data_IF_445097796486
#
_entry.id   IF_445097796486
#
_cell.length_a   1.000
_cell.length_b   1.000
_cell.length_c   1.000
_cell.angle_alpha   90.00
_cell.angle_beta   90.00
_cell.angle_gamma   90.00
#
_symmetry.space_group_name_H-M   'P 1'
#
loop_
_entity.id
_entity.type
_entity.pdbx_description
1 polymer ?
#
# COMPACT_ATOMS: atom_id res chain seq x y z
N UNK A 1 -21.38 -10.90 4.75
CA UNK A 1 -20.10 -10.86 3.99
C UNK A 1 -20.00 -9.17 4.24
N UNK A 2 -18.98 -8.61 3.92
CA UNK A 2 -18.67 -6.85 3.85
C UNK A 2 -19.14 -6.95 3.13
N UNK A 3 -19.41 -5.16 2.70
CA UNK A 3 -20.37 -4.27 2.03
C UNK A 3 -19.10 -3.32 1.52
N UNK A 4 -19.11 -2.97 0.37
CA UNK A 4 -18.59 -2.11 -0.17
C UNK A 4 -19.41 -0.36 -0.11
N UNK A 5 -18.79 0.15 0.79
CA UNK A 5 -19.07 1.81 1.15
C UNK A 5 -18.54 2.78 0.21
N UNK A 6 -18.18 2.56 -0.61
CA UNK A 6 -17.33 3.60 -1.68
C UNK A 6 -17.74 2.99 -3.13
N UNK A 7 -17.51 4.20 -4.04
CA UNK A 7 -17.98 3.35 -5.18
C UNK A 7 -16.34 3.98 -5.99
N UNK A 8 -16.27 3.41 -7.19
CA UNK A 8 -15.44 3.86 -8.13
C UNK A 8 -15.04 5.28 -8.40
N UNK A 9 -14.14 6.04 -8.53
CA UNK A 9 -14.12 7.66 -8.14
C UNK A 9 -13.93 8.57 -6.99
N UNK A 10 -14.90 7.89 -6.03
CA UNK A 10 -14.99 8.01 -4.92
C UNK A 10 -13.33 7.86 -4.31
N UNK A 11 -13.02 9.00 -2.75
CA UNK A 11 -12.25 8.47 -2.05
C UNK A 11 -12.05 8.88 -0.76
N UNK A 12 -11.42 8.59 0.23
CA UNK A 12 -11.46 8.28 2.01
C UNK A 12 -10.07 7.82 2.47
N UNK A 13 -10.34 8.38 3.56
CA UNK A 13 -8.81 7.76 4.31
C UNK A 13 -8.50 6.54 4.53
N UNK A 14 -7.22 5.85 3.99
CA UNK A 14 -6.78 4.64 5.03
C UNK A 14 -5.70 5.25 5.75
N UNK A 15 -5.70 4.23 6.85
CA UNK A 15 -4.75 4.07 8.18
C UNK A 15 -3.41 2.96 7.61
N UNK A 16 -1.73 3.12 7.63
CA UNK A 16 -1.54 2.26 7.76
C UNK A 16 -0.13 2.15 8.86
N UNK A 17 0.07 1.01 9.71
CA UNK A 17 1.03 1.25 10.47
C UNK A 17 2.34 -0.03 9.95
N UNK A 18 3.03 0.70 10.22
CA UNK A 18 4.82 -0.49 10.38
C UNK A 18 5.08 -0.51 11.55
N UNK A 19 5.83 -1.68 12.23
CA UNK A 19 6.49 -1.66 12.72
C UNK A 19 7.91 -1.78 12.49
N UNK A 20 8.48 -0.91 13.33
CA UNK A 20 10.24 -0.88 12.89
C UNK A 20 11.26 -1.35 13.87
N UNK A 21 12.88 -1.86 12.80
CA UNK A 21 13.42 -2.47 13.74
C UNK A 21 13.67 -1.99 15.01
N UNK A 22 13.60 -0.53 15.41
CA UNK A 22 14.11 0.02 16.93
C UNK A 22 12.65 -0.43 17.76
N UNK A 23 11.72 -0.78 17.49
CA UNK A 23 10.28 -1.04 17.78
C UNK A 23 9.04 0.00 18.14
N UNK A 24 9.67 0.97 18.01
CA UNK A 24 8.59 2.13 17.52
C UNK A 24 7.52 1.57 16.09
N UNK A 25 6.50 2.45 16.10
CA UNK A 25 5.94 2.29 15.46
C UNK A 25 5.51 3.51 14.12
N UNK A 26 5.46 3.52 12.99
CA UNK A 26 4.87 4.10 12.05
C UNK A 26 3.90 4.51 11.51
N UNK A 27 2.77 5.43 11.75
CA UNK A 27 1.58 5.19 11.36
C UNK A 27 1.39 6.35 10.69
N UNK A 28 0.61 6.30 9.09
CA UNK A 28 0.31 7.06 7.94
C UNK A 28 -0.62 7.01 7.87
N UNK A 29 -1.60 8.23 7.28
CA UNK A 29 -2.31 8.22 7.21
C UNK A 29 -2.83 9.41 5.51
N UNK A 30 -3.34 7.18 4.52
CA UNK A 30 -3.08 8.28 2.68
C UNK A 30 -4.96 8.27 2.31
N UNK A 31 -5.20 9.61 1.78
CA UNK A 31 -6.19 9.81 0.96
C UNK A 31 -5.81 8.57 -0.16
N UNK A 32 -7.54 7.69 -0.25
CA UNK A 32 -7.57 7.08 -1.79
C UNK A 32 -8.22 7.13 -2.64
N UNK A 33 -8.09 7.15 -3.90
CA UNK A 33 -9.26 7.11 -4.72
C UNK A 33 -9.38 5.32 -5.02
N UNK A 34 -10.69 5.04 -4.99
CA UNK A 34 -11.66 3.87 -5.52
C UNK A 34 -11.08 3.80 -7.18
N UNK A 35 -10.35 2.96 -7.93
CA UNK A 35 -10.22 2.96 -9.09
C UNK A 35 -10.72 1.61 -9.73
N UNK A 36 -11.27 0.62 -8.57
CA UNK A 36 -12.21 -1.08 -9.18
C UNK A 36 -12.23 -1.54 -7.97
N UNK A 37 -13.34 -2.41 -7.97
CA UNK A 37 -13.39 -3.26 -7.11
C UNK A 37 -13.24 -4.66 -7.02
N UNK A 38 -12.96 -5.70 -6.10
CA UNK A 38 -12.90 -7.45 -6.63
C UNK A 38 -13.90 -7.66 -5.94
N UNK A 39 -14.89 -8.27 -6.33
CA UNK A 39 -16.36 -8.41 -5.58
C UNK A 39 -15.85 -9.92 -4.94
N UNK A 40 -15.06 -11.02 -5.86
CA UNK A 40 -15.52 -12.09 -4.94
C UNK A 40 -14.02 -12.77 -4.01
N UNK A 41 -13.24 -11.14 -3.58
CA UNK A 41 -12.38 -11.16 -3.06
C UNK A 41 -13.36 -10.00 -1.33
N UNK A 42 -14.13 -9.17 -1.66
CA UNK A 42 -14.35 -8.30 -0.54
C UNK A 42 -13.20 -6.89 -0.48
N UNK A 43 -12.81 -6.61 -1.61
CA UNK A 43 -11.66 -5.53 -1.82
C UNK A 43 -11.82 -4.61 -2.90
N UNK A 44 -11.33 -3.39 -2.25
CA UNK A 44 -11.16 -2.36 -3.15
C UNK A 44 -9.55 -2.58 -4.21
N UNK A 45 -9.85 -1.92 -4.94
CA UNK A 45 -8.39 -1.44 -5.61
C UNK A 45 -8.39 0.29 -5.14
N UNK A 46 -7.59 0.45 -4.78
CA UNK A 46 -7.14 1.79 -4.90
C UNK A 46 -5.74 2.60 -5.14
N UNK A 47 -6.28 3.58 -5.37
CA UNK A 47 -4.28 4.53 -5.91
C UNK A 47 -4.46 5.48 -4.61
N UNK A 48 -3.29 5.34 -4.18
CA UNK A 48 -3.03 6.23 -3.17
C UNK A 48 -2.50 7.73 -3.58
N UNK A 49 -3.60 8.96 -3.11
CA UNK A 49 -3.16 10.33 -3.91
C UNK A 49 -2.65 11.30 -2.83
N UNK A 50 -2.74 10.95 -1.87
CA UNK A 50 -1.73 11.93 -1.60
C UNK A 50 -1.36 11.26 0.49
N UNK A 51 -0.44 11.19 1.32
CA UNK A 51 -0.33 11.36 2.76
C UNK A 51 -0.92 12.50 3.35
N UNK A 52 -1.95 12.48 4.16
CA UNK A 52 -2.47 13.33 4.71
C UNK A 52 -2.36 13.44 6.28
N UNK A 53 -1.98 12.29 6.53
CA UNK A 53 -0.78 12.83 8.39
C UNK A 53 -0.03 11.42 8.05
N UNK A 54 0.72 11.75 9.50
CA UNK A 54 1.78 11.09 9.81
C UNK A 54 2.14 10.97 11.22
N UNK A 55 2.27 10.40 12.02
CA UNK A 55 3.41 10.15 13.43
C UNK A 55 4.00 8.66 13.58
N UNK A 56 4.81 8.99 14.42
CA UNK A 56 5.76 8.06 14.90
C UNK A 56 5.36 7.83 16.40
N UNK A 57 5.38 6.75 17.17
CA UNK A 57 4.98 6.44 18.12
C UNK A 57 6.30 5.36 18.83
N UNK A 58 6.94 5.47 20.29
CA UNK A 58 7.21 4.40 20.98
C UNK A 58 6.78 2.73 20.75
N UNK A 59 7.42 1.97 21.34
CA UNK A 59 6.70 0.83 21.40
C UNK A 59 5.71 0.88 22.39
N UNK A 60 5.64 1.85 23.28
CA UNK A 60 4.70 1.90 24.39
C UNK A 60 3.63 2.65 24.05
N UNK A 61 3.70 3.41 22.80
CA UNK A 61 2.54 4.37 21.97
C UNK A 61 2.61 5.70 22.46
N UNK A 62 3.91 6.20 22.94
CA UNK A 62 3.92 7.34 23.42
C UNK A 62 4.45 8.24 21.70
N UNK A 63 3.84 9.55 21.48
CA UNK A 63 3.93 9.82 20.41
C UNK A 63 5.63 10.77 20.33
N UNK A 64 6.41 9.87 19.47
CA UNK A 64 7.87 11.17 19.13
C UNK A 64 7.70 12.27 18.52
N UNK A 65 8.34 13.08 19.11
CA UNK A 65 8.24 14.68 18.31
C UNK A 65 8.94 14.68 17.18
N UNK A 66 8.34 15.12 16.57
CA UNK A 66 8.96 15.68 14.54
C UNK A 66 10.17 15.21 14.51
N UNK A 67 11.04 15.92 15.50
CA UNK A 67 12.68 16.21 14.66
C UNK A 67 13.25 14.42 15.62
N UNK A 68 12.71 13.89 16.20
CA UNK A 68 13.04 12.01 16.22
C UNK A 68 12.67 11.40 15.05
N UNK A 69 11.95 11.69 14.20
CA UNK A 69 11.01 10.86 13.31
C UNK A 69 12.54 10.12 12.33
N UNK A 70 12.22 8.69 12.25
CA UNK A 70 13.18 8.70 11.07
C UNK A 70 12.92 8.53 9.84
N UNK A 71 13.75 9.74 9.81
CA UNK A 71 13.56 10.52 7.76
C UNK A 71 13.96 9.69 6.82
N UNK A 72 14.54 8.29 7.04
CA UNK A 72 14.62 7.25 6.34
C UNK A 72 13.61 6.66 5.93
N UNK A 73 12.89 6.03 6.71
CA UNK A 73 11.36 5.50 6.40
C UNK A 73 10.42 6.15 6.04
N UNK A 74 10.33 7.87 6.65
CA UNK A 74 9.33 8.59 6.36
C UNK A 74 9.08 9.28 4.61
N UNK A 75 10.65 8.92 4.65
CA UNK A 75 11.17 9.33 2.84
C UNK A 75 10.54 8.05 2.00
N UNK A 76 10.70 6.55 2.55
CA UNK A 76 10.02 5.54 1.88
C UNK A 76 8.47 5.70 1.77
N UNK A 77 8.01 6.13 2.95
CA UNK A 77 6.04 6.24 2.92
C UNK A 77 5.99 7.71 2.04
N UNK A 78 6.46 8.49 1.59
CA UNK A 78 6.37 9.77 1.02
C UNK A 78 6.71 9.05 -0.82
N UNK A 79 7.31 8.13 -1.12
CA UNK A 79 7.40 7.21 -2.38
C UNK A 79 5.84 6.59 -2.31
N UNK A 80 5.11 6.31 -1.56
CA UNK A 80 4.11 5.28 -1.80
C UNK A 80 3.06 6.16 -3.07
N UNK A 81 2.75 7.65 -2.38
CA UNK A 81 1.99 8.13 -3.38
C UNK A 81 2.28 7.81 -4.87
N UNK A 82 0.60 7.71 -5.52
CA UNK A 82 0.57 7.29 -6.68
C UNK A 82 0.27 5.93 -6.62
N UNK A 83 0.97 4.70 -6.10
CA UNK A 83 0.79 3.66 -6.21
C UNK A 83 -0.49 2.76 -5.67
N UNK A 84 -0.98 1.53 -6.61
CA UNK A 84 -2.19 0.73 -6.26
C UNK A 84 -2.14 0.16 -5.76
N UNK A 85 -2.80 0.06 -4.52
CA UNK A 85 -2.75 -1.68 -3.82
C UNK A 85 -4.46 -2.18 -3.81
N UNK A 86 -4.37 -3.43 -3.75
CA UNK A 86 -5.88 -4.10 -2.77
C UNK A 86 -5.93 -3.99 -0.99
N UNK A 87 -7.28 -3.58 -0.69
CA UNK A 87 -6.99 -3.55 0.57
C UNK A 87 -8.59 -3.81 0.64
N UNK A 88 -9.09 -4.92 1.94
CA UNK A 88 -10.30 -5.38 2.09
C UNK A 88 -11.46 -3.96 2.13
N UNK A 89 -12.66 -4.31 1.93
CA UNK A 89 -13.86 -3.58 2.50
C UNK A 89 -14.05 -2.17 3.49
N UNK A 90 -13.60 -3.75 4.59
CA UNK A 90 -13.72 -3.73 6.31
C UNK A 90 -12.67 -2.21 6.62
N UNK A 91 -11.62 -1.82 5.68
CA UNK A 91 -10.74 -0.83 5.74
C UNK A 91 -11.05 0.73 5.93
N UNK A 92 -12.22 0.58 5.23
CA UNK A 92 -13.25 2.03 5.10
C UNK A 92 -13.64 2.71 6.42
N UNK A 93 -13.59 1.94 7.84
CA UNK A 93 -14.26 1.79 8.65
C UNK A 93 -13.05 2.31 9.66
N UNK A 94 -11.92 2.93 8.73
CA UNK A 94 -11.29 3.68 9.73
C UNK A 94 -9.67 2.64 10.36
N UNK A 95 -10.04 1.44 10.42
CA UNK A 95 -9.24 0.29 11.15
C UNK A 95 -7.86 0.39 10.86
N UNK A 96 -6.58 0.95 11.47
CA UNK A 96 -5.31 0.92 11.02
C UNK A 96 -4.79 -0.69 10.53
N UNK A 97 -4.53 -0.86 8.87
CA UNK A 97 -4.00 -2.10 8.22
C UNK A 97 -2.50 -2.29 8.85
N UNK A 98 -2.38 -3.21 9.22
CA UNK A 98 -0.72 -3.61 10.08
C UNK A 98 -0.46 -4.27 8.99
N UNK A 99 0.99 -3.66 8.32
CA UNK A 99 2.24 -3.81 7.53
C UNK A 99 3.06 -4.42 8.16
N UNK A 100 3.56 -5.72 7.30
CA UNK A 100 4.97 -5.85 7.80
C UNK A 100 5.95 -4.83 6.83
N UNK A 101 7.35 -4.53 7.44
CA UNK A 101 8.39 -3.76 7.22
C UNK A 101 8.67 -3.89 5.90
N UNK A 102 8.58 -4.82 4.82
CA UNK A 102 9.20 -5.98 4.31
C UNK A 102 8.31 -4.55 2.96
N UNK A 103 7.27 -4.41 3.16
CA UNK A 103 6.11 -3.72 2.51
C UNK A 103 6.80 -2.39 2.24
N UNK A 104 7.12 -1.75 2.72
CA UNK A 104 7.64 -0.33 3.49
C UNK A 104 9.08 -0.29 2.20
N UNK A 105 10.08 -1.43 2.49
CA UNK A 105 11.34 -1.47 1.78
C UNK A 105 11.13 -1.71 0.71
N UNK A 106 10.34 -2.82 -0.18
CA UNK A 106 10.22 -3.12 -1.36
C UNK A 106 10.56 -4.67 -0.92
N UNK A 107 10.64 -5.39 -0.22
CA UNK A 107 11.09 -6.45 -0.31
C UNK A 107 10.39 -7.27 -0.65
N UNK A 108 8.63 -6.79 -0.24
CA UNK A 108 7.45 -7.41 -0.49
C UNK A 108 6.53 -6.38 -1.41
N UNK A 109 6.43 -7.14 -2.39
CA UNK A 109 5.72 -6.09 -3.52
C UNK A 109 4.59 -5.51 -3.28
N UNK A 110 3.78 -5.36 -2.11
CA UNK A 110 2.52 -5.10 -2.03
C UNK A 110 1.80 -3.63 -2.46
N UNK A 111 2.91 -2.46 -2.44
CA UNK A 111 2.66 -1.33 -2.84
C UNK A 111 2.78 -1.32 -4.46
N UNK A 112 3.49 -1.74 -5.03
CA UNK A 112 3.81 -2.46 -6.01
C UNK A 112 3.57 -3.08 -7.05
N UNK A 113 3.19 -3.96 -7.07
CA UNK A 113 2.38 -5.06 -7.73
C UNK A 113 1.55 -4.68 -8.86
N UNK A 114 0.58 -3.76 -8.62
CA UNK A 114 0.11 -2.81 -9.74
C UNK A 114 0.97 -2.35 -10.79
N UNK A 115 2.05 -1.88 -10.70
CA UNK A 115 3.47 -0.85 -11.47
C UNK A 115 3.24 -1.42 -12.70
N UNK A 116 3.44 -2.81 -12.89
CA UNK A 116 3.49 -3.60 -14.09
C UNK A 116 1.97 -3.41 -14.99
N UNK A 117 1.30 -3.03 -14.39
CA UNK A 117 0.15 -3.04 -15.39
C UNK A 117 -0.52 -1.51 -15.48
N UNK A 118 -0.42 -1.35 -17.04
CA UNK A 118 -0.72 0.01 -17.42
C UNK A 118 -2.18 0.05 -17.57
N UNK A 119 -3.23 -1.04 -18.11
CA UNK A 119 -4.75 -0.94 -18.06
C UNK A 119 -5.21 -1.05 -16.65
N UNK A 120 -6.52 -0.57 -16.19
CA UNK A 120 -7.65 -1.15 -15.30
C UNK A 120 -7.84 -2.40 -15.48
N UNK A 121 -8.31 -3.41 -17.02
CA UNK A 121 -8.93 -4.40 -16.68
C UNK A 121 -7.65 -5.14 -16.53
N UNK A 122 -7.06 -4.88 -16.52
CA UNK A 122 -5.39 -5.63 -16.37
C UNK A 122 -5.49 -6.34 -14.82
N UNK A 123 -5.62 -4.77 -13.67
CA UNK A 123 -5.60 -5.22 -12.16
C UNK A 123 -6.84 -5.84 -11.71
N UNK A 124 -8.08 -6.59 -12.35
CA UNK A 124 -8.87 -7.13 -11.58
C UNK A 124 -8.77 -8.61 -11.75
N UNK A 125 -7.74 -8.99 -13.12
CA UNK A 125 -7.33 -10.06 -13.45
C UNK A 125 -5.75 -10.27 -12.30
N UNK A 126 -5.10 -9.48 -12.32
CA UNK A 126 -3.94 -9.87 -11.21
C UNK A 126 -4.18 -9.80 -10.19
N UNK A 127 -5.75 -10.53 -9.41
CA UNK A 127 -6.08 -10.75 -8.02
C UNK A 127 -6.30 -11.79 -8.40
N UNK A 128 -6.73 -12.70 -9.32
CA UNK A 128 -7.45 -14.27 -9.22
C UNK A 128 -6.47 -15.23 -8.71
N UNK A 129 -7.01 -16.05 -7.74
CA UNK A 129 -6.49 -17.33 -7.64
C UNK A 129 -6.25 -18.24 -8.06
N UNK A 130 -5.43 -18.50 -9.15
CA UNK A 130 -5.41 -20.08 -9.99
C UNK A 130 -4.71 -19.68 -11.40
N UNK A 131 -4.10 -18.90 -11.63
CA UNK A 131 -3.09 -18.70 -12.51
C UNK A 131 -1.30 -19.04 -11.77
N UNK A 132 -0.74 -19.92 -12.18
CA UNK A 132 0.26 -19.79 -11.76
C UNK A 132 1.02 -18.77 -12.65
N UNK A 133 1.18 -17.27 -12.27
CA UNK A 133 2.37 -16.69 -12.89
C UNK A 133 3.13 -17.52 -13.42
N UNK A 134 3.49 -18.20 -14.35
CA UNK A 134 5.19 -18.66 -15.07
C UNK A 134 5.82 -17.13 -14.46
N UNK A 135 6.80 -17.25 -13.49
CA UNK A 135 7.91 -16.56 -13.24
C UNK A 135 8.82 -15.74 -14.42
N UNK A 136 8.01 -14.52 -15.09
CA UNK A 136 8.57 -13.99 -16.07
C UNK A 136 9.56 -12.79 -15.54
N UNK A 137 10.62 -13.12 -15.31
CA UNK A 137 11.52 -12.08 -14.62
C UNK A 137 11.45 -11.01 -15.22
N UNK A 138 11.59 -9.57 -14.81
CA UNK A 138 11.91 -8.66 -15.37
C UNK A 138 13.03 -8.48 -15.97
N UNK A 139 12.79 -8.17 -17.39
CA UNK A 139 14.24 -8.03 -18.20
C UNK A 139 15.38 -6.73 -16.93
N UNK A 140 16.64 -7.41 -16.77
CA UNK A 140 17.67 -6.71 -16.02
C UNK A 140 17.83 -5.51 -16.92
N UNK A 141 17.91 -4.35 -16.39
CA UNK A 141 18.75 -2.73 -17.47
C UNK A 141 20.11 -3.64 -17.80
N UNK A 142 20.22 -3.37 -18.92
CA UNK A 142 21.12 -3.56 -20.27
C UNK A 142 22.77 -3.39 -19.49
N UNK A 143 22.60 -4.82 -19.71
CA UNK A 143 24.12 -4.60 -20.12
C UNK A 143 25.32 -4.31 -21.23
N UNK A 144 26.16 -3.37 -21.39
CA UNK A 144 26.96 -2.93 -22.52
C UNK A 144 27.26 -4.21 -23.44
N UNK A 145 27.44 -4.33 -24.89
CA UNK A 145 27.87 -5.19 -25.71
C UNK A 145 29.08 -4.89 -25.65
N UNK A 146 30.06 -5.43 -25.33
CA UNK A 146 31.53 -5.72 -26.02
C UNK A 146 32.25 -6.34 -26.99
#
# INVERSE_FOLDING_TARGET
>A
MPVAHYDIGQSFPVQFVWKLPNGDYLRAVFEVDVVGHVEEADKYIVQLRQLIAGRQETAEGEMRPLEAYSREYWRLVGQLTGNKITVAYEVDDGRPLHLRLATLTGEHNFFWRFARFEDPEKWQNAWLPGRKEKEINPPLPNSPEK
#
